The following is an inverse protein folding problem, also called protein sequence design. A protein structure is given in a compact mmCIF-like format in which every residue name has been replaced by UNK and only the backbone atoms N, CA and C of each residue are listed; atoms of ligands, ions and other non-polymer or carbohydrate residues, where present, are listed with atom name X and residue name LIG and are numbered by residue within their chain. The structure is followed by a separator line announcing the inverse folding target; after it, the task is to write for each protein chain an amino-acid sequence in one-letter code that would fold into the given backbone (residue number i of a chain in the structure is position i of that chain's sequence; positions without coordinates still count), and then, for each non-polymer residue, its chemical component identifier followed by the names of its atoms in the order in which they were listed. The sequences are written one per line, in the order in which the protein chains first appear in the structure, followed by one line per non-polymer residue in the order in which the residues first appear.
data_IF_085866136324
#
_entry.id   IF_085866136324
#
_cell.length_a   1.000
_cell.length_b   1.000
_cell.length_c   1.000
_cell.angle_alpha   90.00
_cell.angle_beta   90.00
_cell.angle_gamma   90.00
#
_symmetry.space_group_name_H-M   'P 1'
#
loop_
_entity.id
_entity.type
_entity.pdbx_description
1 polymer ?
#
# COMPACT_ATOMS: atom_id res chain seq x y z
N UNK A 1 -21.50 5.28 -2.45
CA UNK A 1 -21.46 4.94 -4.18
C UNK A 1 -22.46 5.75 -4.96
N UNK A 2 -22.65 6.52 -5.69
CA UNK A 2 -23.38 6.92 -6.34
C UNK A 2 -24.60 6.17 -7.05
N UNK A 3 -25.68 6.23 -6.78
CA UNK A 3 -27.12 5.75 -7.19
C UNK A 3 -26.93 4.97 -8.51
N UNK A 4 -26.24 5.84 -9.24
CA UNK A 4 -25.56 4.64 -10.79
C UNK A 4 -24.43 3.65 -10.68
N UNK A 5 -23.69 3.82 -10.19
CA UNK A 5 -22.49 2.85 -9.75
C UNK A 5 -22.78 1.74 -8.96
N UNK A 6 -24.26 1.82 -7.69
CA UNK A 6 -24.58 0.81 -6.68
C UNK A 6 -25.45 -0.31 -7.72
N UNK A 7 -26.26 0.47 -8.66
CA UNK A 7 -26.89 -0.35 -9.51
C UNK A 7 -26.21 -1.33 -10.52
N UNK A 8 -25.48 -0.66 -11.04
CA UNK A 8 -24.39 -1.56 -11.76
C UNK A 8 -23.84 -2.82 -10.82
N UNK A 9 -23.19 -2.13 -9.73
CA UNK A 9 -22.75 -3.24 -8.82
C UNK A 9 -23.46 -4.55 -8.94
N UNK A 10 -25.26 -4.13 -8.04
CA UNK A 10 -26.32 -4.84 -8.03
C UNK A 10 -26.32 -6.03 -9.55
N UNK A 11 -26.32 -4.95 -10.27
CA UNK A 11 -26.76 -5.70 -11.71
C UNK A 11 -25.67 -6.87 -12.14
N UNK A 12 -24.63 -6.42 -12.00
CA UNK A 12 -23.40 -7.43 -12.03
C UNK A 12 -22.92 -8.74 -11.00
N UNK A 13 -23.36 -8.76 -9.93
CA UNK A 13 -23.65 -9.49 -8.76
C UNK A 13 -24.67 -10.76 -8.68
N UNK A 14 -26.06 -10.20 -9.66
CA UNK A 14 -27.14 -10.48 -9.82
C UNK A 14 -27.34 -11.51 -11.31
N UNK A 15 -26.09 -11.52 -12.35
CA UNK A 15 -26.20 -11.36 -13.75
C UNK A 15 -26.53 -13.07 -13.90
N UNK A 16 -26.39 -13.78 -12.80
CA UNK A 16 -26.37 -15.14 -13.00
C UNK A 16 -24.99 -16.07 -13.41
N UNK A 17 -23.85 -14.74 -14.02
CA UNK A 17 -22.87 -15.58 -15.15
C UNK A 17 -21.92 -16.09 -14.06
N UNK A 18 -21.03 -17.34 -15.17
CA UNK A 18 -20.39 -17.74 -14.12
C UNK A 18 -19.04 -17.28 -13.92
N UNK A 19 -18.93 -15.83 -13.97
CA UNK A 19 -17.90 -14.67 -13.56
C UNK A 19 -18.41 -13.64 -13.29
N UNK A 20 -19.81 -13.76 -12.15
CA UNK A 20 -20.79 -12.58 -11.74
C UNK A 20 -19.57 -11.98 -10.07
N UNK A 21 -18.93 -12.78 -9.68
CA UNK A 21 -18.04 -12.55 -8.58
C UNK A 21 -17.27 -12.05 -8.50
N UNK A 22 -16.14 -12.46 -10.10
CA UNK A 22 -15.23 -11.77 -10.46
C UNK A 22 -15.34 -10.15 -10.99
N UNK A 23 -16.38 -9.77 -11.95
CA UNK A 23 -16.91 -8.95 -12.06
C UNK A 23 -16.85 -7.67 -10.92
N UNK A 24 -17.45 -8.21 -9.71
CA UNK A 24 -18.36 -7.83 -8.94
C UNK A 24 -16.98 -7.06 -8.17
N UNK A 25 -15.97 -7.86 -7.70
CA UNK A 25 -14.46 -7.96 -7.32
C UNK A 25 -13.88 -6.57 -7.63
N UNK A 26 -13.71 -6.50 -8.99
CA UNK A 26 -13.04 -5.63 -10.24
C UNK A 26 -13.73 -4.17 -9.73
N UNK A 27 -15.03 -4.37 -10.03
CA UNK A 27 -15.89 -3.02 -9.47
C UNK A 27 -15.51 -2.36 -8.43
N UNK A 28 -15.36 -3.56 -7.01
CA UNK A 28 -15.11 -2.32 -5.67
C UNK A 28 -13.68 -2.41 -5.66
N UNK A 29 -12.90 -2.78 -6.27
CA UNK A 29 -11.37 -2.63 -6.58
C UNK A 29 -11.18 -1.05 -7.34
N UNK A 30 -12.04 -1.27 -8.40
CA UNK A 30 -12.12 0.05 -9.40
C UNK A 30 -12.43 1.67 -8.43
N UNK A 31 -12.41 1.39 -7.25
CA UNK A 31 -12.81 2.61 -6.09
C UNK A 31 -11.70 3.16 -5.56
N UNK A 32 -10.29 2.27 -5.60
CA UNK A 32 -9.21 2.44 -4.69
C UNK A 32 -8.91 3.52 -4.59
N UNK A 33 -8.74 4.64 -6.26
CA UNK A 33 -8.10 5.98 -6.25
C UNK A 33 -9.02 6.86 -5.75
N UNK A 34 -10.50 6.52 -6.04
CA UNK A 34 -10.97 7.33 -5.17
C UNK A 34 -11.33 7.39 -3.60
N UNK A 35 -10.93 6.25 -3.19
CA UNK A 35 -10.96 6.08 -1.66
C UNK A 35 -9.84 6.65 -1.47
N UNK A 36 -8.75 6.22 -2.05
CA UNK A 36 -7.18 6.85 -1.32
C UNK A 36 -7.51 8.02 -1.51
N UNK A 37 -7.78 9.09 -2.22
CA UNK A 37 -7.97 10.50 -2.36
C UNK A 37 -8.47 10.79 -1.22
N UNK A 38 -10.05 10.57 -0.87
CA UNK A 38 -10.46 11.11 0.27
C UNK A 38 -10.19 10.67 1.55
N UNK A 39 -9.52 9.65 1.81
CA UNK A 39 -8.90 9.06 3.12
C UNK A 39 -7.43 9.91 3.23
N UNK A 40 -6.73 10.47 2.01
CA UNK A 40 -5.52 11.25 1.85
C UNK A 40 -6.14 12.54 2.87
N UNK A 41 -7.07 13.26 1.63
CA UNK A 41 -7.59 14.71 2.12
C UNK A 41 -7.97 14.73 3.21
N UNK A 42 -8.79 13.28 4.28
CA UNK A 42 -9.31 13.42 5.28
C UNK A 42 -8.12 13.44 6.45
N UNK A 43 -7.46 12.56 6.14
CA UNK A 43 -5.77 12.43 7.14
C UNK A 43 -5.32 14.14 7.06
N UNK A 44 -5.11 14.46 5.79
CA UNK A 44 -4.65 15.72 5.63
C UNK A 44 -5.03 16.84 6.45
N UNK A 45 -6.61 16.81 6.78
CA UNK A 45 -7.37 17.84 7.06
C UNK A 45 -7.17 17.58 9.04
N UNK A 46 -6.66 16.82 9.53
CA UNK A 46 -6.98 15.92 10.97
C UNK A 46 -7.30 15.27 11.17
N UNK A 47 -8.11 14.88 10.32
CA UNK A 47 -9.38 13.24 10.67
C UNK A 47 -8.91 11.92 10.67
N UNK A 48 -8.95 11.71 11.21
CA UNK A 48 -8.48 10.13 11.63
C UNK A 48 -9.56 9.24 10.70
N UNK A 49 -10.36 9.11 10.00
CA UNK A 49 -11.49 8.47 9.46
C UNK A 49 -11.06 8.30 8.27
N UNK A 50 -9.86 8.95 7.73
CA UNK A 50 -9.03 8.89 6.62
C UNK A 50 -8.89 7.58 6.34
N UNK A 51 -8.28 6.94 7.52
CA UNK A 51 -7.73 5.46 7.39
C UNK A 51 -8.96 4.44 6.99
N UNK A 52 -10.13 4.76 6.84
CA UNK A 52 -11.30 3.50 7.01
C UNK A 52 -11.15 3.74 5.46
N UNK A 53 -11.21 4.66 4.88
CA UNK A 53 -10.91 5.11 2.90
C UNK A 53 -9.49 3.74 2.88
N UNK A 54 -8.69 4.46 3.38
CA UNK A 54 -7.27 3.56 2.48
C UNK A 54 -7.69 2.04 3.23
N UNK A 55 -8.52 1.78 4.29
CA UNK A 55 -8.30 0.12 4.71
C UNK A 55 -9.55 -0.13 3.48
N UNK A 56 -10.26 0.63 2.87
CA UNK A 56 -11.52 -0.13 2.20
C UNK A 56 -10.46 0.03 0.87
N UNK A 57 -9.96 0.74 0.64
CA UNK A 57 -9.18 0.69 -1.05
C UNK A 57 -8.15 -0.61 -1.13
N UNK A 58 -7.38 -0.42 -0.49
CA UNK A 58 -6.57 -1.52 -0.13
C UNK A 58 -6.62 -2.99 -0.02
N UNK A 59 -8.12 -3.48 0.52
CA UNK A 59 -8.77 -4.58 0.60
C UNK A 59 -9.46 -4.66 -0.62
N UNK A 60 -10.08 -4.15 -0.88
CA UNK A 60 -10.53 -4.31 -2.33
C UNK A 60 -9.28 -4.60 -3.51
N UNK A 61 -7.72 -3.90 -3.83
CA UNK A 61 -6.83 -4.08 -4.17
C UNK A 61 -6.51 -5.57 -4.17
N UNK A 62 -6.14 -5.65 -2.95
CA UNK A 62 -5.80 -7.03 -2.92
C UNK A 62 -6.87 -8.56 -3.23
N UNK A 63 -7.92 -7.90 -3.00
CA UNK A 63 -8.84 -9.20 -4.19
C UNK A 63 -9.04 -9.27 -5.48
N UNK A 64 -8.27 -7.97 -6.04
CA UNK A 64 -7.90 -8.29 -7.14
C UNK A 64 -6.93 -8.79 -7.61
N UNK A 65 -5.44 -8.23 -7.06
CA UNK A 65 -4.62 -9.00 -6.99
C UNK A 65 -4.52 -10.02 -7.09
N UNK A 66 -5.10 -10.66 -6.28
CA UNK A 66 -4.95 -12.48 -5.39
C UNK A 66 -5.77 -13.21 -7.01
N UNK A 67 -6.72 -12.39 -7.33
CA UNK A 67 -7.79 -13.06 -8.82
C UNK A 67 -6.72 -13.21 -9.75
N UNK A 68 -6.37 -11.98 -9.71
CA UNK A 68 -5.65 -11.38 -11.23
C UNK A 68 -4.16 -11.02 -11.05
N UNK A 69 -3.25 -11.52 -11.42
CA UNK A 69 -1.99 -10.75 -11.40
C UNK A 69 -1.96 -9.84 -12.25
N UNK A 70 -2.94 -9.61 -13.25
CA UNK A 70 -2.79 -8.11 -14.11
C UNK A 70 -2.80 -7.25 -13.00
N UNK A 71 -1.49 -6.55 -12.78
CA UNK A 71 -1.54 -5.23 -12.57
C UNK A 71 -0.11 -4.54 -13.36
N UNK A 72 -0.21 -3.38 -13.75
CA UNK A 72 1.04 -2.73 -14.15
C UNK A 72 2.02 -3.24 -12.45
N UNK A 73 2.97 -3.28 -12.32
CA UNK A 73 4.25 -3.02 -10.90
C UNK A 73 3.99 -1.72 -10.47
N UNK A 74 2.57 -1.54 -9.84
CA UNK A 74 2.39 0.03 -9.33
C UNK A 74 2.81 0.21 -8.09
N UNK A 75 3.09 1.95 -7.87
CA UNK A 75 3.03 1.67 -6.60
C UNK A 75 1.62 1.70 -5.96
N UNK A 76 0.91 0.98 -5.95
CA UNK A 76 -0.53 0.84 -5.25
C UNK A 76 -0.20 -0.65 -4.84
N UNK A 77 0.34 -1.30 -5.33
CA UNK A 77 0.54 -2.84 -4.64
C UNK A 77 1.63 -3.10 -3.84
N UNK A 78 2.63 -1.66 -3.92
CA UNK A 78 3.91 -1.65 -2.87
C UNK A 78 3.14 -1.38 -1.89
N UNK A 79 2.66 -0.14 -1.52
CA UNK A 79 1.33 0.30 -0.91
C UNK A 79 0.55 -0.78 0.04
N UNK A 80 0.21 -1.72 -0.94
CA UNK A 80 -0.98 -3.07 -0.19
C UNK A 80 0.65 -3.42 0.92
N UNK A 81 1.93 -3.79 0.05
CA UNK A 81 2.78 -4.32 0.58
C UNK A 81 3.04 -4.03 2.63
N UNK A 82 3.46 -2.15 2.27
CA UNK A 82 3.50 -1.06 3.52
C UNK A 82 2.67 -1.31 4.16
N UNK A 83 1.46 -1.39 4.42
CA UNK A 83 -0.11 -1.08 4.11
C UNK A 83 -0.59 -2.65 5.78
N UNK A 84 -0.44 -3.72 4.80
CA UNK A 84 -0.38 -4.97 5.49
C UNK A 84 0.32 -5.42 6.47
N UNK A 85 1.94 -5.06 6.00
CA UNK A 85 2.81 -4.73 7.68
C UNK A 85 2.55 -4.03 8.47
N UNK A 86 1.74 -3.37 8.32
CA UNK A 86 1.51 -1.48 9.47
C UNK A 86 0.41 -2.60 10.32
N UNK A 87 -0.79 -3.04 9.56
CA UNK A 87 -1.79 -3.33 10.06
C UNK A 87 -1.46 -4.68 11.05
N UNK A 88 -0.66 -5.69 10.47
CA UNK A 88 -0.24 -6.76 11.17
C UNK A 88 -0.39 -7.67 10.46
N UNK A 89 -0.88 -7.95 8.96
CA UNK A 89 -1.17 -8.73 7.60
C UNK A 89 -0.16 -9.46 7.69
N UNK A 90 1.31 -10.20 8.30
CA UNK A 90 2.07 -10.36 8.16
C UNK A 90 2.47 -11.32 7.18
N UNK A 91 1.67 -12.38 6.73
CA UNK A 91 1.63 -13.38 5.70
C UNK A 91 1.05 -12.90 4.33
N UNK A 92 0.13 -11.51 4.47
CA UNK A 92 -0.10 -10.47 3.22
C UNK A 92 1.19 -9.73 2.65
N UNK A 93 1.87 -9.24 3.43
CA UNK A 93 3.25 -8.18 3.68
C UNK A 93 4.20 -9.39 2.90
N UNK A 94 4.60 -10.40 3.44
CA UNK A 94 5.41 -11.06 3.18
C UNK A 94 4.93 -11.97 1.77
N UNK A 95 4.15 -12.48 1.66
CA UNK A 95 3.46 -12.44 0.04
C UNK A 95 3.70 -11.67 -0.87
N UNK A 96 3.54 -10.39 -0.67
CA UNK A 96 3.80 -9.12 -1.90
C UNK A 96 5.10 -9.11 -1.62
N UNK A 97 6.04 -8.89 -0.41
CA UNK A 97 7.25 -9.02 -1.01
C UNK A 97 8.35 -9.86 -1.39
N UNK A 98 7.71 -11.31 -1.29
CA UNK A 98 8.36 -12.54 -2.19
C UNK A 98 7.85 -12.31 -3.57
N UNK A 99 6.49 -12.03 -3.98
CA UNK A 99 6.19 -11.35 -5.13
C UNK A 99 7.32 -10.40 -5.99
N UNK A 100 7.31 -9.14 -4.85
CA UNK A 100 8.08 -8.30 -5.55
C UNK A 100 9.21 -8.52 -5.31
N UNK A 101 10.19 -9.49 -4.36
CA UNK A 101 12.02 -9.46 -4.01
C UNK A 101 12.10 -10.95 -5.14
N UNK A 102 11.14 -11.38 -5.99
CA UNK A 102 11.39 -12.46 -6.94
C UNK A 102 11.07 -11.91 -8.64
N UNK A 103 10.86 -10.57 -8.16
CA UNK A 103 10.25 -9.89 -9.98
C UNK A 103 11.20 -10.21 -10.75
N UNK A 104 12.59 -10.40 -11.02
CA UNK A 104 13.36 -10.59 -11.88
C UNK A 104 12.78 -11.72 -12.72
N UNK A 105 12.35 -12.71 -12.27
CA UNK A 105 12.20 -13.98 -13.10
C UNK A 105 10.99 -13.85 -13.65
N UNK A 106 10.14 -12.70 -13.89
CA UNK A 106 9.07 -12.08 -14.65
C UNK A 106 9.41 -10.84 -15.94
N UNK A 107 9.87 -11.07 -17.24
CA UNK A 107 10.59 -9.71 -17.79
C UNK A 107 9.19 -8.98 -18.35
N UNK A 108 8.30 -8.90 -18.11
CA UNK A 108 7.19 -8.29 -17.89
C UNK A 108 7.01 -7.32 -16.78
N UNK A 109 7.44 -7.70 -15.65
CA UNK A 109 7.10 -7.50 -14.28
C UNK A 109 8.75 -6.52 -14.02
N UNK A 110 9.73 -7.26 -14.97
CA UNK A 110 11.31 -6.40 -14.50
C UNK A 110 11.12 -5.06 -15.38
N UNK A 111 10.18 -5.07 -16.79
CA UNK A 111 10.70 -3.97 -17.68
C UNK A 111 9.50 -2.94 -16.55
N UNK A 112 8.49 -3.06 -15.98
CA UNK A 112 7.90 -2.43 -15.09
C UNK A 112 8.22 -1.69 -13.93
N UNK A 113 8.96 -2.37 -13.11
CA UNK A 113 10.12 -2.03 -11.96
C UNK A 113 11.26 -1.31 -12.21
N UNK A 114 11.56 -1.29 -13.89
CA UNK A 114 12.67 -0.43 -14.33
C UNK A 114 13.08 0.56 -13.87
N UNK A 115 11.79 1.77 -13.69
CA UNK A 115 11.28 2.69 -13.59
C UNK A 115 10.14 3.36 -12.74
N UNK A 116 10.19 2.68 -11.99
CA UNK A 116 9.05 2.89 -10.45
C UNK A 116 10.27 2.87 -9.57
N UNK A 117 10.40 4.06 -8.74
CA UNK A 117 11.17 4.59 -7.56
C UNK A 117 10.54 3.95 -6.25
N UNK A 118 9.34 4.10 -6.26
CA UNK A 118 8.34 3.78 -4.77
C UNK A 118 8.11 2.56 -4.34
N UNK A 119 7.80 1.41 -5.63
CA UNK A 119 7.78 -0.05 -5.26
C UNK A 119 9.36 -0.65 -5.13
N UNK A 120 10.50 -0.17 -5.65
CA UNK A 120 11.62 -0.40 -5.24
C UNK A 120 12.02 -0.15 -3.83
N UNK A 121 11.66 0.79 -3.24
CA UNK A 121 12.48 1.38 -2.12
C UNK A 121 11.44 0.37 -1.06
N UNK A 122 10.40 0.42 -0.93
CA UNK A 122 9.12 -0.32 -0.05
C UNK A 122 9.83 -2.12 -0.12
N UNK A 123 10.02 -2.39 -1.38
CA UNK A 123 10.53 -4.29 -1.29
C UNK A 123 11.52 -4.19 -0.99
N UNK A 124 12.91 -2.95 -0.79
CA UNK A 124 14.01 -3.01 -0.09
C UNK A 124 14.08 -2.58 1.36
N UNK A 125 13.20 -2.00 1.81
CA UNK A 125 12.88 -1.65 3.14
C UNK A 125 12.42 -3.32 3.56
N UNK A 126 11.20 -4.04 2.84
CA UNK A 126 10.86 -5.23 3.29
C UNK A 126 12.02 -6.42 3.61
N UNK A 127 12.66 -6.26 2.98
CA UNK A 127 13.93 -7.16 2.29
C UNK A 127 15.21 -7.37 3.71
N UNK A 128 15.20 -5.56 4.04
CA UNK A 128 15.99 -5.54 4.87
C UNK A 128 15.69 -5.93 6.29
N UNK A 129 14.41 -5.52 6.54
CA UNK A 129 13.24 -6.07 7.65
C UNK A 129 13.81 -7.73 7.56
N UNK A 130 13.95 -8.52 6.82
CA UNK A 130 13.47 -10.05 6.55
C UNK A 130 15.20 -10.75 6.44
N UNK A 131 16.32 -9.49 6.47
CA UNK A 131 17.83 -9.84 6.23
C UNK A 131 18.06 -10.61 4.58
N UNK A 132 17.34 -10.16 3.70
CA UNK A 132 17.58 -11.44 2.62
C UNK A 132 18.87 -9.86 2.41
N UNK A 133 19.52 -10.48 1.15
CA UNK A 133 20.91 -10.15 0.34
C UNK A 133 20.01 -8.69 -0.81
N UNK A 134 20.03 -7.86 -0.73
CA UNK A 134 19.44 -6.82 -1.76
C UNK A 134 20.03 -6.48 -2.70
N UNK A 135 21.14 -6.83 -3.01
CA UNK A 135 22.22 -6.92 -4.31
C UNK A 135 21.40 -7.55 -5.72
N UNK A 136 20.80 -8.49 -5.26
CA UNK A 136 19.89 -9.46 -6.32
C UNK A 136 18.89 -8.09 -7.08
N UNK A 137 18.57 -7.21 -6.29
CA UNK A 137 17.17 -6.06 -6.64
C UNK A 137 18.19 -5.21 -7.89
N UNK A 138 19.47 -5.68 -7.82
CA UNK A 138 20.33 -4.75 -9.34
C UNK A 138 21.58 -3.88 -8.69
N UNK A 139 22.45 -3.54 -9.23
CA UNK A 139 23.10 -2.72 -9.46
C UNK A 139 22.54 -1.12 -9.14
N UNK A 140 21.53 -1.03 -9.96
CA UNK A 140 20.40 0.26 -9.74
C UNK A 140 19.63 0.12 -8.69
N UNK A 141 19.62 -0.14 -6.97
CA UNK A 141 19.59 -0.13 -6.09
C UNK A 141 20.60 0.03 -4.92
N UNK A 142 21.37 1.15 -5.47
CA UNK A 142 22.98 1.15 -4.72
C UNK A 142 22.05 2.99 -4.49
N UNK A 143 21.38 3.08 -3.10
CA UNK A 143 21.35 4.42 -2.76
C UNK A 143 22.81 5.67 -2.75
N UNK A 144 23.15 4.85 -3.68
CA UNK A 144 24.41 6.01 -3.99
C UNK A 144 23.98 7.07 -5.05
N UNK A 145 23.18 7.01 -5.37
CA UNK A 145 22.61 8.13 -6.25
C UNK A 145 22.36 9.17 -5.16
N UNK A 146 23.57 9.73 -4.39
CA UNK A 146 23.27 11.22 -3.62
C UNK A 146 22.07 12.28 -4.55
N UNK A 147 21.79 12.52 -5.51
CA UNK A 147 21.10 13.31 -5.97
C UNK A 147 19.56 13.21 -6.10
N UNK A 148 19.32 11.91 -5.86
CA UNK A 148 18.09 11.12 -5.65
C UNK A 148 17.18 11.91 -4.49
N UNK A 149 15.98 12.55 -4.36
CA UNK A 149 15.12 12.48 -3.77
C UNK A 149 14.97 11.60 -2.43
N UNK A 150 14.65 9.90 -2.61
CA UNK A 150 14.46 9.01 -2.05
C UNK A 150 15.96 8.40 -1.53
N UNK A 151 16.92 8.72 -2.24
CA UNK A 151 18.98 8.29 -1.63
C UNK A 151 19.00 9.29 0.17
N UNK A 152 18.04 10.48 -0.37
CA UNK A 152 18.62 11.07 1.15
C UNK A 152 17.64 10.69 2.42
N UNK A 153 16.20 10.91 1.88
CA UNK A 153 14.57 10.04 2.66
C UNK A 153 15.85 8.66 3.14
N UNK A 154 15.79 7.67 2.37
CA UNK A 154 16.68 6.18 3.04
C UNK A 154 17.80 6.35 3.97
N UNK A 155 18.93 7.44 3.66
CA UNK A 155 19.98 8.06 4.89
C UNK A 155 19.56 8.74 6.03
N UNK A 156 18.99 9.59 6.22
CA UNK A 156 17.63 10.08 7.44
C UNK A 156 17.08 8.60 8.01
N UNK A 157 16.45 7.77 7.39
CA UNK A 157 15.67 6.82 7.62
C UNK A 157 16.40 5.75 8.41
N UNK A 158 17.80 5.63 7.62
CA UNK A 158 18.33 4.66 8.57
C UNK A 158 19.36 4.90 9.57
N UNK A 159 19.68 5.94 9.65
CA UNK A 159 20.47 6.89 10.75
C UNK A 159 20.14 6.61 12.28
N UNK A 160 21.25 6.57 12.65
CA UNK A 160 20.73 6.23 13.89
C UNK A 160 19.97 7.53 14.88
N UNK A 161 20.40 8.28 14.68
CA UNK A 161 20.02 9.40 15.56
C UNK A 161 19.35 10.25 13.70
N UNK A 162 17.74 10.11 13.65
CA UNK A 162 17.03 11.03 12.86
C UNK A 162 16.51 12.21 13.23
N UNK A 163 17.43 13.68 13.35
CA UNK A 163 16.82 14.09 14.49
C UNK A 163 15.67 15.16 13.96
N UNK A 164 15.42 15.11 12.16
CA UNK A 164 14.13 15.66 11.80
C UNK A 164 13.62 14.77 11.03
N UNK A 165 12.30 14.22 11.59
CA UNK A 165 11.33 13.39 10.90
C UNK A 165 10.81 14.45 9.89
N UNK A 166 10.64 15.36 10.10
CA UNK A 166 9.51 16.54 8.92
C UNK A 166 10.56 17.01 7.83
N UNK A 167 11.91 16.95 8.08
CA UNK A 167 12.42 17.14 6.63
C UNK A 167 12.36 15.76 5.87
N UNK A 168 12.07 14.64 6.40
CA UNK A 168 12.28 13.57 5.64
C UNK A 168 10.98 13.03 5.19
N UNK A 169 10.09 13.42 5.88
CA UNK A 169 7.99 13.18 5.32
C UNK A 169 8.28 14.80 4.73
N UNK A 170 8.81 16.35 4.72
CA UNK A 170 9.03 17.26 2.96
C UNK A 170 9.81 16.32 2.23
N UNK A 171 11.00 15.57 2.40
CA UNK A 171 11.31 15.45 1.17
C UNK A 171 10.30 14.22 0.09
N UNK A 172 10.02 13.16 1.25
CA UNK A 172 8.88 12.82 0.57
C UNK A 172 8.07 13.13 -0.35
N UNK A 173 7.32 14.06 0.49
CA UNK A 173 6.32 14.86 -0.20
C UNK A 173 6.79 15.58 -1.65
N UNK A 174 7.77 15.94 -1.66
CA UNK A 174 8.49 16.54 -2.50
C UNK A 174 8.93 16.09 -3.67
N UNK A 175 9.10 14.63 -3.79
CA UNK A 175 9.29 13.54 -4.40
C UNK A 175 8.36 13.23 -4.77
N UNK A 176 6.92 12.96 -4.11
CA UNK A 176 6.08 12.21 -4.54
C UNK A 176 5.44 13.61 -5.35
N UNK A 177 5.06 14.80 -4.89
CA UNK A 177 4.74 15.53 -5.99
C UNK A 177 5.66 15.84 -7.23
N UNK A 178 6.54 15.71 -7.41
CA UNK A 178 7.40 15.54 -8.76
C UNK A 178 7.10 14.35 -9.90
N UNK A 179 6.64 12.82 -9.30
CA UNK A 179 6.60 11.88 -9.49
C UNK A 179 5.03 11.99 -10.27
N UNK A 180 4.25 12.52 -9.42
CA UNK A 180 2.68 12.56 -9.64
C UNK A 180 2.57 13.74 -11.19
N UNK A 181 3.44 14.54 -10.77
CA UNK A 181 3.80 15.77 -12.03
C UNK A 181 3.93 15.21 -13.26
N UNK A 182 5.04 14.38 -13.30
CA UNK A 182 5.44 12.97 -14.64
C UNK A 182 4.10 12.15 -14.61
N UNK A 183 3.61 11.22 -14.15
CA UNK A 183 2.85 10.76 -14.10
C UNK A 183 1.18 11.21 -15.25
N UNK A 184 1.27 12.16 -14.99
CA UNK A 184 0.00 12.55 -15.12
C UNK A 184 -0.39 14.10 -16.22
N UNK A 185 0.19 14.96 -16.33
CA UNK A 185 0.25 16.10 -16.33
C UNK A 185 -0.52 17.72 -16.03
N UNK A 186 -1.38 16.28 -14.67
CA UNK A 186 -2.05 16.69 -13.91
C UNK A 186 -2.01 16.38 -12.52
N UNK A 187 -1.27 17.82 -11.52
CA UNK A 187 -1.08 17.26 -9.62
C UNK A 187 -1.94 16.53 -9.52
N UNK A 188 -3.16 15.84 -9.75
CA UNK A 188 -4.24 15.11 -8.55
C UNK A 188 -4.72 13.79 -9.18
N UNK A 189 -3.82 12.82 -9.56
CA UNK A 189 -4.49 11.50 -10.32
C UNK A 189 -3.04 9.76 -9.83
N UNK A 190 -2.20 10.52 -9.18
CA UNK A 190 -1.20 9.32 -8.94
C UNK A 190 -1.87 8.26 -7.33
N UNK A 191 -1.74 7.37 -7.46
CA UNK A 191 -2.07 6.67 -6.09
C UNK A 191 -1.15 6.67 -5.37
N UNK A 192 0.45 7.06 -6.13
CA UNK A 192 1.54 8.00 -4.78
C UNK A 192 1.40 8.42 -4.50
N UNK A 193 0.46 10.09 -4.39
CA UNK A 193 0.41 10.75 -3.77
C UNK A 193 -0.90 10.99 -2.63
N UNK A 194 -1.62 9.91 -3.09
CA UNK A 194 -2.74 9.64 -2.04
C UNK A 194 -2.44 8.34 -0.88
N UNK A 195 -1.17 7.59 -0.89
CA UNK A 195 -0.97 6.68 -0.07
C UNK A 195 0.16 7.15 0.84
N UNK A 196 0.94 8.26 0.26
CA UNK A 196 2.08 8.70 0.85
C UNK A 196 2.31 8.39 2.38
N UNK A 197 1.19 8.60 3.34
CA UNK A 197 1.24 8.58 4.48
C UNK A 197 1.33 7.25 4.96
N UNK A 198 0.91 6.05 3.88
CA UNK A 198 1.29 4.83 4.60
C UNK A 198 2.66 4.32 4.30
N UNK A 199 3.12 5.27 3.61
CA UNK A 199 4.81 4.70 3.51
C UNK A 199 5.46 5.40 4.56
N UNK A 200 4.95 6.56 5.24
CA UNK A 200 5.84 7.40 5.81
C UNK A 200 5.74 6.42 7.35
N UNK A 201 3.98 5.46 7.47
CA UNK A 201 4.20 4.89 8.70
C UNK A 201 4.67 3.82 8.91
N UNK A 202 4.64 3.00 7.99
CA UNK A 202 5.61 1.30 7.36
C UNK A 202 6.77 2.02 8.00
N UNK A 203 7.70 3.19 7.35
CA UNK A 203 8.39 3.24 7.63
C UNK A 203 8.95 3.40 9.36
N UNK A 204 8.08 4.35 10.07
CA UNK A 204 8.64 4.59 11.62
C UNK A 204 8.24 3.11 12.08
N UNK A 205 7.44 2.11 11.50
CA UNK A 205 7.21 0.96 12.30
C UNK A 205 8.79 0.14 12.20
N UNK A 206 9.35 0.20 11.02
CA UNK A 206 10.34 -0.46 10.81
C UNK A 206 11.53 -0.22 11.60
N UNK A 207 11.82 1.20 11.70
CA UNK A 207 12.80 2.03 12.80
C UNK A 207 12.37 1.55 14.29
N UNK A 208 11.24 1.58 14.87
CA UNK A 208 11.03 1.20 15.72
C UNK A 208 11.25 -0.42 16.11
N UNK A 209 10.92 -1.47 15.42
CA UNK A 209 11.54 -2.23 15.56
C UNK A 209 12.91 -2.89 15.48
N UNK A 210 13.46 -2.06 15.16
CA UNK A 210 15.01 -2.02 14.80
C UNK A 210 15.74 -1.72 16.40
N UNK A 211 14.58 -0.74 17.20
CA UNK A 211 15.26 -0.11 18.46
C UNK A 211 15.61 1.41 17.72
N UNK A 212 15.49 1.86 16.93
CA UNK A 212 15.87 3.20 16.06
C UNK A 212 15.06 4.44 16.78
N UNK A 213 15.02 5.21 17.38
CA UNK A 213 14.37 6.59 17.91
C UNK A 213 14.06 7.46 17.13
N UNK A 214 12.86 7.54 16.61
CA UNK A 214 12.34 8.86 15.60
C UNK A 214 11.98 9.55 16.65
N UNK A 215 12.27 10.73 16.62
CA UNK A 215 11.58 12.40 16.98
C UNK A 215 10.66 12.49 16.03
N UNK A 216 9.41 11.93 16.82
CA UNK A 216 8.38 12.63 15.80
C UNK A 216 7.21 13.16 17.25
N UNK A 217 7.33 14.53 17.28
CA UNK A 217 6.24 15.04 17.98
C UNK A 217 5.12 14.16 18.35
N UNK A 218 4.36 14.02 19.55
CA UNK A 218 3.40 13.02 20.04
C UNK A 218 1.98 13.92 19.48
N UNK A 219 2.10 14.84 18.99
CA UNK A 219 0.96 16.11 18.92
C UNK A 219 0.47 15.69 17.15
N UNK A 220 1.78 15.47 16.32
CA UNK A 220 1.37 15.03 15.47
C UNK A 220 0.74 13.93 14.51
N UNK A 221 0.07 14.50 13.49
CA UNK A 221 -0.96 13.58 13.30
C UNK A 221 -0.70 11.94 12.83
N UNK A 222 0.12 12.14 12.37
CA UNK A 222 1.22 11.10 11.54
C UNK A 222 1.78 9.88 12.84
N UNK A 223 2.24 10.39 14.09
CA UNK A 223 2.46 9.51 14.95
C UNK A 223 1.32 9.12 15.85
N UNK A 224 -0.11 9.83 16.21
CA UNK A 224 -0.89 9.52 16.82
C UNK A 224 -1.58 8.43 15.94
N UNK A 225 -1.63 8.39 14.43
CA UNK A 225 -2.81 7.52 13.66
C UNK A 225 -1.61 6.50 13.50
N UNK A 226 -0.66 6.44 13.56
CA UNK A 226 0.34 5.00 13.90
C UNK A 226 0.17 4.49 15.13
N UNK A 227 0.35 4.87 16.03
CA UNK A 227 -0.46 4.10 17.73
C UNK A 227 -1.58 3.37 17.35
N UNK A 228 -2.45 4.14 16.97
CA UNK A 228 -3.70 3.75 16.47
C UNK A 228 -4.00 2.05 15.36
N UNK A 229 -3.24 2.24 14.27
CA UNK A 229 -2.61 1.11 13.28
C UNK A 229 -1.98 0.09 13.74
N UNK A 230 -0.90 0.20 14.44
CA UNK A 230 0.14 -0.17 14.29
C UNK A 230 0.02 -1.13 15.50
N UNK A 231 -0.05 -2.80 15.50
CA UNK A 231 0.15 -4.13 16.47
C UNK A 231 1.03 -4.08 17.00
N UNK A 232 0.70 -3.95 18.37
CA UNK A 232 1.49 -3.73 20.04
C UNK A 232 1.79 -5.53 19.59
N UNK A 233 2.81 -5.42 20.50
CA UNK A 233 3.93 -6.68 20.78
C UNK A 233 2.96 -7.52 21.21
N UNK A 234 2.58 -8.63 20.49
CA UNK A 234 1.58 -9.64 20.60
C UNK A 234 0.19 -9.30 20.60
N UNK A 235 -0.13 -8.06 20.52
CA UNK A 235 -1.95 -7.66 20.30
C UNK A 235 -2.25 -8.35 18.91
N UNK A 236 -3.74 -7.76 19.09
CA UNK A 236 -4.35 -8.40 17.77
C UNK A 236 -4.03 -8.12 16.36
N UNK A 237 -4.17 -8.28 14.97
CA UNK A 237 -3.87 -7.60 13.74
C UNK A 237 -5.39 -6.33 13.75
N UNK A 238 -4.96 -5.43 13.33
CA UNK A 238 -5.91 -4.53 12.91
C UNK A 238 -6.86 -5.33 11.59
N UNK A 239 -7.96 -5.65 12.10
CA UNK A 239 -9.53 -5.73 10.81
C UNK A 239 -9.30 -4.68 10.47
N UNK A 240 -9.62 -4.20 8.96
CA UNK A 240 -9.97 -3.29 8.14
C UNK A 240 -11.96 -3.45 8.24
N UNK A 241 -12.23 -2.15 8.03
CA UNK A 241 -13.39 -2.09 8.24
C UNK A 241 -13.98 -2.19 6.56
N UNK A 242 -15.14 -3.22 6.54
CA UNK A 242 -15.82 -3.99 5.24
C UNK A 242 -16.80 -3.92 5.01
N UNK A 243 -17.48 -3.09 3.91
CA UNK A 243 -18.32 -2.56 3.60
C UNK A 243 -19.32 -3.10 3.09
N UNK A 244 -20.78 -3.58 2.50
CA UNK A 244 -21.52 -4.42 2.49
C UNK A 244 -21.28 -4.87 0.75
N UNK A 245 -20.79 -4.23 0.18
CA UNK A 245 -20.61 -4.78 -1.31
C UNK A 245 -19.59 -5.53 -0.99
N UNK A 246 -17.80 -5.16 -0.90
CA UNK A 246 -17.39 -5.83 -0.50
C UNK A 246 -17.91 -7.62 -0.35
N UNK A 247 -18.17 -7.00 1.03
CA UNK A 247 -18.37 -9.06 1.18
C UNK A 247 -19.62 -9.84 0.53
N UNK A 248 -20.57 -8.56 -0.34
CA UNK A 248 -21.10 -9.38 -0.89
C UNK A 248 -20.73 -9.90 -2.25
N UNK A 249 -19.80 -8.93 -2.84
CA UNK A 249 -18.75 -9.73 -3.74
C UNK A 249 -17.94 -10.82 -3.81
N UNK A 250 -16.84 -10.97 -2.42
CA UNK A 250 -16.21 -11.93 -1.81
C UNK A 250 -16.98 -12.65 -1.90
N UNK A 251 -18.22 -13.05 -1.31
CA UNK A 251 -19.02 -14.02 -0.60
C UNK A 251 -19.32 -14.41 -2.45
N UNK A 252 -19.60 -14.10 -3.25
CA UNK A 252 -20.17 -14.31 -4.46
C UNK A 252 -19.00 -14.95 -5.21
N UNK A 253 -18.03 -14.48 -4.67
CA UNK A 253 -16.86 -15.12 -5.61
C UNK A 253 -15.96 -16.39 -5.21
N UNK A 254 -16.28 -16.19 -3.91
CA UNK A 254 -15.74 -17.91 -3.34
C UNK A 254 -17.28 -18.94 -3.82
N UNK A 255 -18.17 -18.65 -3.51
CA UNK A 255 -19.18 -19.07 -4.19
C UNK A 255 -19.11 -19.88 -5.50
N UNK A 256 -18.45 -19.54 -6.15
CA UNK A 256 -18.06 -19.72 -7.84
C UNK A 256 -16.33 -20.21 -7.89
N UNK A 257 -16.05 -20.19 -6.69
CA UNK A 257 -15.14 -20.84 -6.96
C UNK A 257 -13.53 -20.35 -6.99
N UNK A 258 -13.66 -18.87 -7.58
CA UNK A 258 -12.57 -17.83 -8.02
C UNK A 258 -11.71 -17.88 -6.37
N UNK A 259 -12.32 -17.72 -4.86
CA UNK A 259 -11.50 -17.35 -3.93
C UNK A 259 -11.44 -18.92 -3.01
N UNK A 260 -11.36 -18.68 -2.02
CA UNK A 260 -11.42 -19.36 -1.00
C UNK A 260 -11.73 -18.60 0.48
N UNK A 261 -12.65 -19.11 1.63
CA UNK A 261 -12.76 -18.48 2.52
C UNK A 261 -11.58 -17.67 2.81
N UNK A 262 -10.52 -18.54 3.47
CA UNK A 262 -9.41 -17.96 4.29
C UNK A 262 -8.67 -16.70 3.15
N UNK A 263 -8.89 -16.73 1.56
CA UNK A 263 -8.25 -15.43 1.10
C UNK A 263 -8.52 -14.43 1.51
N UNK A 264 -9.99 -13.86 2.41
CA UNK A 264 -10.18 -12.76 3.29
C UNK A 264 -9.82 -12.76 4.66
N UNK A 265 -8.67 -13.30 5.47
CA UNK A 265 -8.27 -13.66 6.71
C UNK A 265 -7.38 -13.75 6.38
N UNK A 266 -6.18 -14.21 5.34
CA UNK A 266 -4.75 -14.35 5.27
C UNK A 266 -3.93 -13.65 6.19
N UNK A 267 -4.04 -13.67 7.57
CA UNK A 267 -3.33 -13.52 8.68
C UNK A 267 -1.73 -14.49 8.96
#
# INVERSE_FOLDING_TARGET
MSGYTYETFQKALRSGKPNAGWTAIMQVSNREVDLSYYGCLRLLAGDSEGWDYIDLALEGSWMNFKLSHFGDIEAGTAFMLAYFYLIGYKKRADYLGEFFYYFERDEKAKEQLEHTDIPRFIVQLWAKSKNLPTERLGEFLEFERKDSGYGELTRLLYEPDCPDIERAIELALDFHIEQSAKESGWMCTSLAFYLFPVEILYFLKLREERGLTTRVPSEHILWREYEKIKPSLGGAVKTPQRDEAFMLAFNKAVSQGFFKAEDLDFL
#
